data_IF_372336334380
#
_entry.id   IF_372336334380
#
_cell.length_a   1.000
_cell.length_b   1.000
_cell.length_c   1.000
_cell.angle_alpha   90.00
_cell.angle_beta   90.00
_cell.angle_gamma   90.00
#
_symmetry.space_group_name_H-M   'P 1'
#
loop_
_entity.id
_entity.type
_entity.pdbx_description
1 polymer ?
#
# COMPACT_ATOMS: atom_id res chain seq x y z
N UNK A 1 3.46 -11.96 15.30
CA UNK A 1 4.18 -13.08 15.62
C UNK A 1 5.32 -13.31 16.86
N UNK A 2 4.74 -13.99 17.61
CA UNK A 2 5.82 -14.14 18.84
C UNK A 2 7.13 -14.76 18.65
N UNK A 3 7.53 -15.79 17.79
CA UNK A 3 8.57 -16.46 17.78
C UNK A 3 9.40 -15.83 16.52
N UNK A 4 8.69 -14.94 15.79
CA UNK A 4 9.68 -14.08 14.84
C UNK A 4 9.85 -12.35 15.85
N UNK A 5 9.57 -12.23 16.69
CA UNK A 5 9.38 -11.00 17.89
C UNK A 5 8.58 -9.69 16.73
N UNK A 6 7.63 -10.27 15.79
CA UNK A 6 7.57 -9.34 14.78
C UNK A 6 6.07 -9.01 14.99
N UNK A 7 5.20 -7.66 14.94
CA UNK A 7 4.33 -7.28 14.90
C UNK A 7 4.09 -6.66 13.68
N UNK A 8 2.54 -6.64 13.15
CA UNK A 8 1.80 -6.32 12.23
C UNK A 8 1.15 -5.29 12.03
N UNK A 9 1.63 -4.33 11.77
CA UNK A 9 0.66 -2.79 11.15
C UNK A 9 0.20 -2.46 13.04
N UNK A 10 1.38 -2.29 13.89
CA UNK A 10 0.72 -2.20 15.25
C UNK A 10 0.49 -0.83 15.23
N UNK A 11 -0.59 -0.15 16.22
CA UNK A 11 -1.17 1.07 16.34
C UNK A 11 -0.09 1.70 17.28
N UNK A 12 0.55 0.92 18.18
CA UNK A 12 1.64 1.67 19.23
C UNK A 12 3.09 1.09 18.84
N UNK A 13 3.70 1.87 19.19
CA UNK A 13 5.23 1.55 19.27
C UNK A 13 5.94 0.23 19.81
N UNK A 14 6.61 -0.43 19.05
CA UNK A 14 7.05 -1.73 19.38
C UNK A 14 8.51 -1.73 18.85
N UNK A 15 9.04 -2.79 19.27
CA UNK A 15 10.46 -2.90 19.06
C UNK A 15 10.83 -3.48 17.79
N UNK A 16 9.90 -4.13 16.78
CA UNK A 16 9.90 -4.53 15.57
C UNK A 16 8.88 -4.45 15.07
N UNK A 17 8.42 -3.66 14.04
CA UNK A 17 6.82 -3.94 13.14
C UNK A 17 7.13 -4.41 11.97
N UNK A 18 6.69 -5.44 11.06
CA UNK A 18 6.11 -4.79 9.78
C UNK A 18 5.01 -3.98 9.64
N UNK A 19 4.92 -3.01 8.42
CA UNK A 19 4.77 -1.72 8.36
C UNK A 19 4.26 -1.87 6.70
N UNK A 20 3.01 -2.30 6.68
CA UNK A 20 2.28 -2.79 5.35
C UNK A 20 2.47 -1.67 4.62
N UNK A 21 2.12 -0.50 4.92
CA UNK A 21 2.39 0.66 3.65
C UNK A 21 2.35 2.18 4.54
N UNK A 22 3.01 3.05 3.66
CA UNK A 22 3.27 4.20 4.60
C UNK A 22 1.82 4.97 4.96
N UNK A 23 1.19 5.04 4.79
CA UNK A 23 0.03 5.80 5.49
C UNK A 23 -0.25 5.94 6.92
N UNK A 24 -0.48 7.20 7.43
CA UNK A 24 -0.25 7.34 9.06
C UNK A 24 -1.10 6.33 9.99
N UNK A 25 -2.16 5.61 9.70
CA UNK A 25 -2.60 5.15 10.67
C UNK A 25 -1.82 3.71 10.69
N UNK A 26 -1.18 3.42 9.71
CA UNK A 26 -0.12 1.89 10.15
C UNK A 26 1.07 2.15 10.69
N UNK A 27 1.18 3.99 10.93
CA UNK A 27 2.58 4.48 11.45
C UNK A 27 2.37 4.23 12.77
N UNK A 28 3.51 4.06 13.49
CA UNK A 28 3.66 4.13 14.80
C UNK A 28 5.28 4.56 14.97
N UNK A 29 6.03 5.05 16.14
CA UNK A 29 6.90 5.19 16.10
C UNK A 29 7.83 3.74 16.93
N UNK A 30 8.27 3.19 16.10
CA UNK A 30 8.84 1.95 16.06
C UNK A 30 10.32 1.59 15.94
N UNK A 31 11.23 0.98 16.70
CA UNK A 31 12.35 0.74 16.57
C UNK A 31 12.91 0.19 15.54
N UNK A 32 12.37 -0.80 15.20
CA UNK A 32 12.43 -1.15 13.23
C UNK A 32 11.35 -1.29 12.47
N UNK A 33 11.56 -1.43 11.44
CA UNK A 33 10.38 -0.72 10.67
C UNK A 33 10.93 -2.28 9.06
N UNK A 34 10.02 -2.73 9.52
CA UNK A 34 10.36 -4.38 8.57
C UNK A 34 9.49 -3.71 7.37
N UNK A 35 9.88 -3.97 6.10
CA UNK A 35 8.77 -3.12 5.11
C UNK A 35 9.25 -3.59 3.62
N UNK A 36 8.43 -3.13 2.70
CA UNK A 36 9.27 -3.01 1.46
C UNK A 36 9.98 -1.98 1.23
N UNK A 37 10.78 -1.87 0.17
CA UNK A 37 12.31 -0.65 0.02
C UNK A 37 11.31 0.35 0.04
N UNK A 38 10.40 0.34 -0.82
CA UNK A 38 9.68 1.69 -1.53
C UNK A 38 9.14 2.02 -0.25
N UNK A 39 8.34 1.37 0.43
CA UNK A 39 7.51 2.17 1.89
C UNK A 39 8.51 2.32 2.95
N UNK A 40 9.73 1.49 3.20
CA UNK A 40 11.05 2.20 3.81
C UNK A 40 11.20 3.90 3.13
N UNK A 41 12.20 4.20 1.96
CA UNK A 41 11.72 5.25 1.28
C UNK A 41 11.08 6.05 1.56
N UNK A 42 8.99 6.14 1.42
CA UNK A 42 8.17 6.86 1.91
C UNK A 42 8.21 7.06 2.95
N UNK A 43 8.31 6.37 4.24
CA UNK A 43 8.36 6.74 5.53
C UNK A 43 9.26 7.40 6.00
N UNK A 44 10.59 7.41 5.50
CA UNK A 44 12.11 8.17 5.93
C UNK A 44 11.19 9.69 5.21
N UNK A 45 10.92 9.70 4.16
CA UNK A 45 10.47 11.25 3.73
C UNK A 45 9.49 11.52 4.38
N UNK A 46 8.34 10.85 4.46
CA UNK A 46 7.26 11.18 5.00
C UNK A 46 6.89 11.58 6.64
N UNK A 47 7.75 10.77 7.31
CA UNK A 47 7.66 10.47 9.26
C UNK A 47 8.90 10.71 9.67
N UNK A 48 9.90 10.91 8.65
CA UNK A 48 11.50 11.03 9.27
C UNK A 48 11.89 9.70 9.30
N UNK A 49 11.01 8.50 9.61
CA UNK A 49 11.95 7.56 10.27
C UNK A 49 13.33 7.45 9.69
N UNK A 50 14.39 7.29 10.50
CA UNK A 50 15.75 7.31 10.09
C UNK A 50 15.90 6.23 9.57
N UNK A 51 17.05 6.00 8.58
CA UNK A 51 17.51 4.80 7.84
C UNK A 51 18.01 3.74 8.32
N UNK A 52 18.06 3.69 9.41
CA UNK A 52 19.15 2.58 10.25
C UNK A 52 17.97 1.57 11.28
N UNK A 53 16.71 2.48 10.87
CA UNK A 53 15.84 1.88 11.70
C UNK A 53 14.61 1.19 10.74
N UNK A 54 15.30 1.41 9.06
CA UNK A 54 14.32 0.62 8.39
C UNK A 54 15.12 -0.69 7.74
N UNK A 55 14.39 -1.55 7.66
CA UNK A 55 14.65 -3.24 7.48
C UNK A 55 14.05 -3.40 6.09
N UNK A 56 14.24 -2.80 4.57
CA UNK A 56 13.69 -2.75 3.42
C UNK A 56 13.70 -3.85 3.03
N UNK A 57 12.51 -4.81 2.30
CA UNK A 57 13.22 -5.67 1.34
C UNK A 57 12.27 -5.72 -0.11
N UNK A 58 12.91 -6.18 -1.00
CA UNK A 58 12.23 -6.46 -2.36
C UNK A 58 11.44 -6.96 -2.14
N UNK A 59 9.93 -6.29 -2.79
CA UNK A 59 9.28 -7.25 -3.45
C UNK A 59 9.22 -8.66 -4.08
N UNK A 60 8.73 -9.87 -3.53
CA UNK A 60 8.47 -10.96 -3.85
C UNK A 60 9.92 -11.73 -4.09
N UNK A 61 11.04 -11.24 -3.14
CA UNK A 61 12.26 -11.48 -2.85
C UNK A 61 11.90 -12.52 -1.08
N UNK A 62 12.56 -13.91 -1.24
CA UNK A 62 12.44 -14.61 -0.20
C UNK A 62 13.95 -14.36 1.17
N UNK A 63 13.47 -14.50 2.19
CA UNK A 63 14.48 -14.33 3.21
C UNK A 63 14.23 -15.12 4.01
N UNK A 64 15.02 -16.00 5.27
CA UNK A 64 14.57 -16.91 6.28
C UNK A 64 15.02 -16.20 7.43
N UNK A 65 14.25 -16.35 8.31
CA UNK A 65 14.50 -15.88 9.14
C UNK A 65 14.02 -16.61 10.66
N UNK A 66 14.73 -17.22 11.87
CA UNK A 66 14.25 -17.53 12.96
C UNK A 66 13.33 -19.24 12.37
N UNK A 67 13.92 -20.06 11.71
CA UNK A 67 13.15 -20.75 11.53
C UNK A 67 11.39 -20.93 10.35
N UNK A 68 11.88 -19.12 9.62
CA UNK A 68 10.81 -18.72 8.81
C UNK A 68 11.71 -18.75 7.43
N UNK A 69 10.82 -19.04 6.51
CA UNK A 69 10.57 -18.47 4.98
C UNK A 69 9.76 -16.88 5.06
N UNK A 70 10.13 -16.05 4.69
CA UNK A 70 9.15 -14.75 4.47
C UNK A 70 9.48 -13.73 3.36
N UNK A 71 7.90 -13.88 2.74
CA UNK A 71 8.25 -12.70 1.51
C UNK A 71 7.35 -11.59 1.67
N UNK A 72 7.36 -10.85 0.45
CA UNK A 72 6.56 -9.44 0.37
C UNK A 72 6.13 -9.67 -0.48
N UNK A 73 5.03 -9.44 -0.56
CA UNK A 73 3.98 -9.29 -2.00
C UNK A 73 3.68 -8.00 -2.21
N UNK A 74 3.16 -7.56 -3.46
CA UNK A 74 3.14 -6.46 -3.68
C UNK A 74 0.87 -6.66 -2.92
N UNK A 75 0.21 -5.37 -2.47
CA UNK A 75 -1.23 -5.60 -2.40
C UNK A 75 -1.43 -4.49 -2.71
N UNK A 76 -0.98 -3.80 -3.42
CA UNK A 76 -2.17 -3.19 -4.84
C UNK A 76 -2.13 -1.85 -4.09
N UNK A 77 -2.57 -1.19 -3.00
CA UNK A 77 -3.06 -0.59 -2.54
C UNK A 77 -2.60 0.92 -2.54
N UNK A 78 -1.43 0.94 -2.81
CA UNK A 78 -0.33 2.18 -2.96
C UNK A 78 0.96 1.71 -3.29
N UNK A 79 1.76 2.46 -3.95
CA UNK A 79 3.07 2.42 -4.45
C UNK A 79 3.87 1.85 -3.18
N UNK A 80 4.25 0.49 -3.73
CA UNK A 80 5.60 -0.26 -2.43
C UNK A 80 4.50 -0.76 -1.02
N UNK A 81 3.15 -0.78 -1.35
CA UNK A 81 2.16 -1.16 -0.61
C UNK A 81 2.87 -2.84 -0.18
N UNK A 82 2.63 -3.18 0.47
CA UNK A 82 2.96 -5.16 0.36
C UNK A 82 2.37 -5.93 2.11
N UNK A 83 1.72 -7.38 1.28
CA UNK A 83 1.30 -7.99 1.95
C UNK A 83 2.49 -9.16 2.45
N UNK A 84 2.73 -9.54 4.04
CA UNK A 84 3.76 -10.54 3.76
C UNK A 84 3.66 -12.07 4.30
N UNK A 85 4.07 -12.79 3.87
CA UNK A 85 3.63 -14.29 3.48
C UNK A 85 4.87 -15.31 4.70
N UNK A 86 4.14 -16.10 5.46
CA UNK A 86 5.06 -16.86 6.39
C UNK A 86 5.11 -17.97 5.95
N UNK A 87 6.04 -19.05 5.66
CA UNK A 87 6.13 -20.08 5.79
C UNK A 87 6.70 -20.45 7.18
N UNK A 88 6.36 -21.42 7.94
CA UNK A 88 6.95 -21.73 9.21
C UNK A 88 7.77 -23.73 8.68
N UNK A 89 8.58 -23.61 9.09
CA UNK A 89 9.72 -24.90 8.00
C UNK A 89 9.68 -25.65 8.92
N UNK A 90 9.17 -25.66 10.08
CA UNK A 90 9.10 -26.85 10.94
C UNK A 90 7.83 -27.68 10.90
N UNK A 91 6.86 -27.38 10.31
CA UNK A 91 5.61 -28.10 10.08
C UNK A 91 5.26 -27.55 8.18
N UNK A 92 5.51 -26.57 7.98
CA UNK A 92 4.98 -25.87 6.93
C UNK A 92 4.27 -25.10 6.94
N UNK A 93 3.37 -24.67 8.04
CA UNK A 93 2.23 -23.88 8.33
C UNK A 93 2.41 -22.83 7.74
N UNK A 94 1.67 -22.14 6.99
CA UNK A 94 1.42 -20.67 6.41
C UNK A 94 0.22 -19.68 6.61
N UNK A 95 1.01 -18.59 6.53
CA UNK A 95 0.37 -17.49 7.52
C UNK A 95 0.49 -16.55 6.08
N UNK A 96 -0.70 -15.33 5.67
CA UNK A 96 -0.72 -14.50 4.90
C UNK A 96 -1.33 -13.32 5.95
N UNK A 97 -0.71 -11.90 5.54
CA UNK A 97 -1.32 -11.32 6.28
C UNK A 97 -1.14 -9.86 5.38
N UNK A 98 -2.26 -9.16 4.74
CA UNK A 98 -2.19 -8.64 3.53
C UNK A 98 -2.30 -6.55 3.93
N UNK A 99 -2.30 -6.41 5.05
CA UNK A 99 -2.30 -4.64 5.43
C UNK A 99 -3.99 -4.33 4.41
N UNK A 100 -3.66 -2.99 3.94
CA UNK A 100 -4.88 -2.44 3.28
C UNK A 100 -4.30 -2.84 1.67
N UNK A 101 -5.32 -3.82 0.96
CA UNK A 101 -5.03 -4.47 -0.41
C UNK A 101 -6.00 -4.00 -1.35
N UNK A 102 -5.69 -3.79 -2.39
CA UNK A 102 -6.46 -3.61 -3.78
C UNK A 102 -6.30 -4.61 -5.04
N UNK A 103 -7.59 -5.21 -5.02
CA UNK A 103 -7.51 -6.07 -6.49
C UNK A 103 -7.53 -5.58 -7.41
N UNK A 104 -7.94 -4.44 -7.88
CA UNK A 104 -7.63 -4.11 -9.30
C UNK A 104 -6.89 -3.29 -9.08
N UNK A 105 -5.93 -3.90 -10.22
CA UNK A 105 -4.49 -2.80 -10.90
C UNK A 105 -4.59 -1.06 -11.03
N UNK A 106 -4.22 -0.45 -10.18
CA UNK A 106 -3.92 0.71 -10.86
C UNK A 106 -2.95 1.94 -11.64
N UNK A 107 -2.60 3.00 -11.07
CA UNK A 107 -2.02 3.33 -12.68
C UNK A 107 -0.75 3.84 -11.60
N UNK A 108 -0.20 3.46 -10.14
CA UNK A 108 0.87 4.10 -9.44
C UNK A 108 1.05 3.48 -8.48
N UNK A 109 0.40 2.20 -8.24
CA UNK A 109 0.39 0.67 -7.28
C UNK A 109 0.78 -0.47 -8.06
N UNK A 110 1.76 -0.84 -7.51
CA UNK A 110 2.01 -2.60 -7.89
C UNK A 110 0.70 -3.29 -8.28
N UNK A 111 0.61 -4.48 -8.74
CA UNK A 111 -0.46 -5.30 -8.90
C UNK A 111 -0.62 -5.85 -7.78
N UNK A 112 -1.93 -6.26 -6.77
CA UNK A 112 -1.70 -6.93 -5.86
C UNK A 112 -1.06 -8.75 -6.39
N UNK A 113 -0.36 -9.10 -5.32
CA UNK A 113 -0.73 -10.73 -5.74
C UNK A 113 -0.89 -11.32 -4.31
N UNK A 114 -1.51 -12.91 -3.97
CA UNK A 114 -1.99 -13.31 -3.33
C UNK A 114 -1.11 -14.92 -3.59
N UNK A 115 -0.83 -15.52 -2.29
CA UNK A 115 -0.25 -17.03 -2.17
C UNK A 115 -1.18 -17.46 -1.51
N UNK A 116 -1.65 -18.75 -1.47
CA UNK A 116 -2.36 -19.89 -0.58
C UNK A 116 -1.80 -19.48 0.80
N UNK A 117 -2.61 -19.72 1.79
CA UNK A 117 -2.00 -19.52 3.38
C UNK A 117 -3.22 -20.33 3.71
N UNK A 118 -2.44 -20.89 5.30
CA UNK A 118 -3.68 -21.65 6.26
C UNK A 118 -4.32 -20.99 6.55
N UNK A 119 -3.77 -20.00 7.06
CA UNK A 119 -3.91 -18.53 8.35
C UNK A 119 -4.14 -17.05 7.30
N UNK A 120 -5.22 -16.44 7.01
CA UNK A 120 -5.33 -15.12 6.48
C UNK A 120 -6.13 -14.28 7.53
N UNK A 121 -5.05 -13.43 7.80
CA UNK A 121 -5.23 -12.30 8.38
C UNK A 121 -5.52 -10.67 7.43
N UNK A 122 -6.29 -10.54 7.29
CA UNK A 122 -7.42 -9.54 6.22
C UNK A 122 -8.04 -8.05 6.99
N UNK A 123 -7.90 -6.88 6.10
CA UNK A 123 -8.55 -6.32 6.35
C UNK A 123 -10.52 -6.49 5.65
N UNK A 124 -11.45 -5.98 6.07
CA UNK A 124 -12.55 -6.40 5.41
C UNK A 124 -13.55 -4.81 5.00
N UNK A 125 -12.55 -3.40 4.66
CA UNK A 125 -12.95 -2.35 5.17
C UNK A 125 -14.48 -1.74 3.83
N UNK A 126 -14.24 -2.90 3.17
CA UNK A 126 -15.53 -2.90 1.92
C UNK A 126 -16.39 -4.27 1.62
N UNK A 127 -15.81 -5.06 2.67
CA UNK A 127 -16.62 -6.62 3.05
C UNK A 127 -17.64 -6.57 2.60
N UNK A 128 -18.59 -5.16 2.65
CA UNK A 128 -20.75 -5.55 2.77
C UNK A 128 -20.81 -5.15 1.39
N UNK A 129 -21.76 -6.10 1.06
CA UNK A 129 -22.63 -6.53 0.14
C UNK A 129 -22.92 -5.20 -1.16
N UNK A 130 -23.38 -3.92 0.23
CA UNK A 130 -23.66 -2.63 -0.44
C UNK A 130 -22.28 -2.07 -1.34
N UNK A 131 -21.14 -2.41 -0.97
CA UNK A 131 -19.94 -1.23 -1.75
C UNK A 131 -19.69 -2.03 -3.01
N UNK A 132 -20.96 -1.66 -3.91
CA UNK A 132 -20.62 -1.91 -5.50
C UNK A 132 -20.24 -0.68 -5.98
N UNK A 133 -18.98 -1.02 -6.80
CA UNK A 133 -17.75 0.35 -6.87
C UNK A 133 -17.91 0.39 -8.61
N UNK A 134 -18.40 1.65 -9.58
CA UNK A 134 -17.87 1.63 -10.62
C UNK A 134 -16.61 0.74 -11.00
N UNK A 135 -16.98 0.60 -12.41
CA UNK A 135 -15.50 0.29 -13.53
C UNK A 135 -14.14 1.07 -13.19
N UNK A 136 -13.19 0.99 -13.08
CA UNK A 136 -11.92 1.91 -13.77
C UNK A 136 -12.37 3.02 -14.80
N UNK A 137 -12.73 2.07 -15.68
CA UNK A 137 -12.80 2.93 -16.72
C UNK A 137 -14.25 3.98 -16.39
N UNK A 138 -15.12 4.00 -16.24
CA UNK A 138 -16.34 4.63 -15.32
C UNK A 138 -15.56 6.04 -14.85
N UNK A 139 -14.91 5.43 -13.51
CA UNK A 139 -14.31 6.30 -12.74
C UNK A 139 -13.64 7.19 -13.83
N UNK A 140 -12.30 6.50 -14.67
CA UNK A 140 -11.71 7.80 -15.47
C UNK A 140 -11.78 8.49 -16.11
N UNK A 141 -13.44 7.77 -16.32
CA UNK A 141 -14.35 9.09 -17.89
C UNK A 141 -14.91 10.10 -16.58
N UNK A 142 -15.45 9.50 -15.66
CA UNK A 142 -16.09 10.49 -14.58
C UNK A 142 -15.21 11.70 -14.73
N UNK A 143 -13.54 11.38 -14.17
CA UNK A 143 -12.77 12.73 -13.95
C UNK A 143 -12.49 13.59 -14.97
N UNK A 144 -11.93 12.59 -15.98
CA UNK A 144 -11.72 13.63 -17.26
C UNK A 144 -13.09 14.42 -18.06
N UNK A 145 -14.28 13.91 -17.77
CA UNK A 145 -15.10 14.21 -18.30
C UNK A 145 -15.33 15.91 -17.10
N UNK A 146 -15.55 15.75 -16.26
CA UNK A 146 -15.37 16.62 -15.02
C UNK A 146 -14.38 17.93 -15.52
N UNK A 147 -13.10 17.15 -15.31
CA UNK A 147 -11.90 18.04 -15.69
C UNK A 147 -12.13 18.83 -17.41
N UNK A 148 -12.61 18.39 -18.48
CA UNK A 148 -12.65 18.87 -19.63
C UNK A 148 -14.06 20.08 -19.71
N UNK A 149 -15.04 19.64 -18.95
CA UNK A 149 -16.27 20.34 -18.58
C UNK A 149 -15.62 21.80 -18.04
N UNK A 150 -14.77 21.50 -16.70
CA UNK A 150 -14.46 23.00 -16.13
C UNK A 150 -13.77 23.31 -17.30
N UNK A 151 -13.01 23.35 -17.98
CA UNK A 151 -12.05 23.60 -18.89
C UNK A 151 -12.59 24.26 -20.28
N UNK A 152 -14.05 23.84 -20.87
CA UNK A 152 -15.37 24.25 -21.35
C UNK A 152 -15.78 25.52 -21.21
N UNK A 153 -16.13 25.58 -19.69
CA UNK A 153 -16.93 26.96 -19.30
C UNK A 153 -15.57 28.09 -18.41
N UNK A 154 -14.17 27.57 -18.97
CA UNK A 154 -12.89 28.62 -19.01
C UNK A 154 -12.99 28.64 -17.11
N UNK A 155 -13.43 27.64 -16.77
CA UNK A 155 -12.94 27.48 -15.06
C UNK A 155 -11.83 26.58 -14.79
N UNK A 156 -11.08 26.90 -13.69
CA UNK A 156 -9.99 25.85 -12.84
C UNK A 156 -10.36 24.56 -12.09
N UNK A 157 -10.45 22.88 -12.88
CA UNK A 157 -10.99 21.77 -12.07
C UNK A 157 -9.58 21.97 -10.97
N UNK A 158 -10.46 21.71 -9.36
CA UNK A 158 -9.91 21.39 -8.18
C UNK A 158 -10.17 19.56 -7.91
N UNK A 159 -9.31 19.39 -7.65
CA UNK A 159 -9.15 17.75 -7.50
C UNK A 159 -8.59 17.22 -6.01
N UNK A 160 -9.53 16.89 -5.42
CA UNK A 160 -9.31 16.62 -4.05
C UNK A 160 -8.55 14.98 -3.90
N UNK A 161 -7.46 14.76 -3.52
CA UNK A 161 -7.03 13.35 -2.88
C UNK A 161 -6.37 13.20 -1.80
N UNK A 162 -6.39 12.18 -1.41
CA UNK A 162 -5.36 12.02 -0.38
C UNK A 162 -3.75 11.69 -0.76
N UNK A 163 -2.94 12.93 -0.02
CA UNK A 163 -1.63 12.89 -0.53
C UNK A 163 -0.92 12.20 -0.59
N UNK A 164 -1.13 10.33 -0.41
CA UNK A 164 -0.25 9.40 -0.61
C UNK A 164 -1.32 8.47 -1.66
N UNK A 165 -1.42 7.78 -2.59
CA UNK A 165 -2.32 6.70 -3.04
C UNK A 165 -3.06 7.73 -4.10
N UNK A 166 -4.00 8.52 -3.89
CA UNK A 166 -5.65 8.91 -4.11
C UNK A 166 -4.87 9.87 -5.28
N UNK A 167 -4.20 10.95 -4.51
CA UNK A 167 -3.65 12.04 -5.50
C UNK A 167 -2.80 11.26 -6.45
N UNK A 168 -1.31 10.63 -6.35
CA UNK A 168 -1.01 10.26 -7.21
C UNK A 168 -1.80 9.18 -8.60
N UNK A 169 -2.44 8.49 -8.53
CA UNK A 169 -3.43 8.38 -9.27
C UNK A 169 -4.18 9.21 -10.49
N UNK A 170 -4.87 10.05 -9.48
CA UNK A 170 -5.58 11.17 -10.53
C UNK A 170 -4.31 11.98 -11.09
N UNK A 171 -2.69 12.21 -10.49
CA UNK A 171 -1.99 13.12 -11.26
C UNK A 171 -1.72 12.10 -12.39
N UNK A 172 -1.54 10.72 -12.32
CA UNK A 172 -0.77 9.96 -13.53
C UNK A 172 -1.99 9.49 -14.50
N UNK A 173 -3.28 9.60 -14.19
CA UNK A 173 -4.44 10.00 -15.08
C UNK A 173 -4.42 10.95 -15.98
N UNK A 174 -4.17 12.14 -15.25
CA UNK A 174 -4.40 13.39 -16.23
C UNK A 174 -3.17 13.40 -16.64
N UNK A 175 -2.05 13.19 -16.22
CA UNK A 175 -0.75 13.14 -17.36
C UNK A 175 -0.86 12.01 -18.54
N UNK A 176 -1.26 10.85 -17.99
CA UNK A 176 -1.90 9.91 -19.43
C UNK A 176 -2.70 10.62 -20.21
N UNK A 177 -3.39 11.57 -20.13
CA UNK A 177 -4.28 12.39 -21.31
C UNK A 177 -3.72 13.49 -21.68
N UNK A 178 -2.10 13.78 -21.67
CA UNK A 178 -1.76 14.97 -21.33
C UNK A 178 -2.34 16.51 -21.17
N UNK A 179 -2.95 16.03 -19.78
CA UNK A 179 -3.47 17.35 -18.62
C UNK A 179 -2.37 18.05 -17.95
N UNK A 180 -2.04 18.98 -17.89
CA UNK A 180 -1.44 19.44 -16.89
C UNK A 180 -2.17 19.89 -15.75
N UNK A 181 -1.27 19.40 -14.45
CA UNK A 181 -1.42 19.88 -13.48
C UNK A 181 -0.75 20.34 -12.26
N UNK A 182 -1.17 21.29 -11.69
CA UNK A 182 -0.64 22.25 -10.27
C UNK A 182 -0.92 21.31 -9.44
N UNK A 183 -0.12 20.92 -8.21
CA UNK A 183 0.35 20.22 -7.36
C UNK A 183 0.51 21.29 -6.21
N UNK A 184 -0.47 21.63 -5.04
CA UNK A 184 -0.43 22.17 -3.85
C UNK A 184 0.14 21.55 -2.34
N UNK A 185 1.29 22.31 -2.11
CA UNK A 185 2.18 21.98 -1.28
C UNK A 185 1.71 21.27 0.41
#
# INVERSE_FOLDING_TARGET
MPELDLWLDPHRAKQRAFVSHAHFDHYAAHEIFVCSETTGIIANVRFRVAKSKIEGHALREVWEERGFEIRLLPAGHITGSAMIHLTRKSDGATLLYTGDFKTRAGLTAEAAEFLPADILITETTFGLPKYVFPSEQEIQDQILGFVQSAFDDGETPILFGYSLGKAQEVIALLEKNDIPCLQHK
#
